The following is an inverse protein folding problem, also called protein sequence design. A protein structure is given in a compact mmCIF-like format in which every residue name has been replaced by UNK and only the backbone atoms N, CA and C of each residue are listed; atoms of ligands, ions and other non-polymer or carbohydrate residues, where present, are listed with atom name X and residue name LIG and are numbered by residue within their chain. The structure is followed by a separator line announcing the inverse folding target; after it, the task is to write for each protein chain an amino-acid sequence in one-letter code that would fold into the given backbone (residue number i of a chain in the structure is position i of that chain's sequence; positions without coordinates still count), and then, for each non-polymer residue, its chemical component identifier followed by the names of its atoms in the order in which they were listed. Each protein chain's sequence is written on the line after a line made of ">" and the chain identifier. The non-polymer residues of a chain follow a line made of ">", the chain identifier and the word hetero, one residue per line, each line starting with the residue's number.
data_IF_473322087846
#
_entry.id   IF_473322087846
#
_cell.length_a   1.000
_cell.length_b   1.000
_cell.length_c   1.000
_cell.angle_alpha   90.00
_cell.angle_beta   90.00
_cell.angle_gamma   90.00
#
_symmetry.space_group_name_H-M   'P 1'
#
loop_
_entity.id
_entity.type
_entity.pdbx_description
1 polymer ?
#
# COMPACT_ATOMS: atom_id res chain seq x y z
N UNK A 1 20.21 4.32 1.95
CA UNK A 1 19.03 3.71 2.11
C UNK A 1 18.25 4.21 0.79
N UNK A 2 17.99 3.38 0.09
CA UNK A 2 17.16 3.42 -1.22
C UNK A 2 15.48 3.12 -0.69
N UNK A 3 15.06 4.91 -1.34
CA UNK A 3 13.56 4.89 -0.93
C UNK A 3 12.97 3.87 -2.19
N UNK A 4 12.32 2.90 -1.58
CA UNK A 4 11.78 1.93 -2.73
C UNK A 4 10.31 2.64 -3.14
N UNK A 5 10.38 3.93 -3.95
CA UNK A 5 9.27 4.20 -4.51
C UNK A 5 9.37 3.54 -5.79
N UNK A 6 7.75 2.80 -6.17
CA UNK A 6 7.63 2.08 -7.45
C UNK A 6 7.90 2.56 -8.38
N UNK A 7 8.75 1.58 -9.00
CA UNK A 7 9.59 1.84 -10.06
C UNK A 7 8.75 2.19 -10.90
N UNK A 8 9.18 3.61 -11.73
CA UNK A 8 8.24 4.23 -12.71
C UNK A 8 7.96 3.62 -14.12
N UNK A 9 8.61 2.69 -14.26
CA UNK A 9 8.83 2.01 -16.04
C UNK A 9 7.07 0.78 -15.88
N UNK A 10 6.78 0.64 -14.87
CA UNK A 10 5.54 -0.31 -14.53
C UNK A 10 4.59 0.19 -13.90
N UNK A 11 3.37 0.13 -13.87
CA UNK A 11 1.89 -0.06 -13.25
C UNK A 11 1.74 -1.26 -12.14
N UNK A 12 1.17 -0.93 -10.90
CA UNK A 12 0.95 -1.90 -10.02
C UNK A 12 0.45 -3.07 -10.75
N UNK A 13 0.49 -4.23 -10.24
CA UNK A 13 -0.04 -5.59 -10.41
C UNK A 13 -0.38 -6.51 -9.10
N UNK A 14 -1.51 -7.06 -9.20
CA UNK A 14 -1.84 -7.86 -8.10
C UNK A 14 -1.17 -8.43 -7.05
N UNK A 15 0.06 -9.10 -7.68
CA UNK A 15 0.86 -10.04 -7.72
C UNK A 15 1.91 -9.30 -6.58
N UNK A 16 2.05 -7.84 -6.56
CA UNK A 16 2.85 -6.89 -5.89
C UNK A 16 2.73 -7.38 -4.15
N UNK A 17 1.11 -7.57 -4.17
CA UNK A 17 0.52 -7.34 -3.03
C UNK A 17 0.26 -8.84 -2.72
N UNK A 18 0.82 -9.23 -1.21
CA UNK A 18 0.46 -10.46 -0.55
C UNK A 18 0.40 -10.40 0.83
N UNK A 19 -0.49 -11.05 1.33
CA UNK A 19 -0.93 -10.72 2.70
C UNK A 19 -0.18 -11.43 3.95
N UNK A 20 0.26 -10.52 4.47
CA UNK A 20 1.04 -11.21 5.81
C UNK A 20 0.00 -11.76 7.49
N UNK A 21 0.52 -11.93 8.40
CA UNK A 21 -0.48 -12.61 9.31
C UNK A 21 -1.39 -11.65 10.08
N UNK A 22 -1.41 -10.50 9.27
CA UNK A 22 -2.08 -9.85 10.72
C UNK A 22 -4.02 -9.78 10.09
N UNK A 23 -4.35 -10.36 9.76
CA UNK A 23 -5.86 -10.78 9.22
C UNK A 23 -6.33 -9.55 8.62
N UNK A 24 -6.30 -8.60 8.08
CA UNK A 24 -6.18 -7.38 7.27
C UNK A 24 -6.91 -8.27 5.35
N UNK A 25 -6.93 -9.38 5.47
CA UNK A 25 -7.68 -9.58 3.90
C UNK A 25 -8.46 -8.94 3.67
N UNK A 26 -9.39 -8.08 3.74
CA UNK A 26 -10.39 -7.70 3.08
C UNK A 26 -9.65 -6.20 2.62
N UNK A 27 -8.84 -5.74 3.45
CA UNK A 27 -7.90 -4.54 2.40
C UNK A 27 -7.18 -4.95 1.31
N UNK A 28 -6.53 -6.22 1.53
CA UNK A 28 -5.50 -7.09 0.52
C UNK A 28 -6.01 -6.92 -0.29
N UNK A 29 -7.58 -8.12 -0.27
CA UNK A 29 -7.91 -8.18 -1.60
C UNK A 29 -9.02 -7.27 -2.51
N UNK A 30 -9.10 -5.91 -1.88
CA UNK A 30 -9.33 -4.68 -2.50
C UNK A 30 -8.38 -4.24 -2.91
N UNK A 31 -7.13 -3.86 -2.08
CA UNK A 31 -6.21 -3.29 -3.09
C UNK A 31 -5.74 -4.24 -4.04
N UNK A 32 -5.59 -5.44 -4.18
CA UNK A 32 -5.36 -6.88 -5.41
C UNK A 32 -6.30 -5.92 -6.36
N UNK A 33 -7.74 -6.45 -6.22
CA UNK A 33 -8.93 -5.46 -6.74
C UNK A 33 -8.28 -4.39 -7.61
N UNK A 34 -8.14 -3.56 -6.92
CA UNK A 34 -7.67 -2.14 -7.70
C UNK A 34 -6.51 -1.76 -8.82
N UNK A 35 -5.34 -3.16 -7.86
CA UNK A 35 -4.02 -2.90 -8.95
C UNK A 35 -5.16 -4.14 -9.98
N UNK A 36 -5.79 -4.76 -10.43
CA UNK A 36 -6.00 -5.82 -11.49
C UNK A 36 -6.70 -4.44 -12.08
N UNK A 37 -7.66 -4.02 -11.34
CA UNK A 37 -8.67 -3.36 -12.40
C UNK A 37 -8.36 -2.08 -12.54
N UNK A 38 -7.92 -1.18 -12.04
CA UNK A 38 -7.79 0.13 -11.61
C UNK A 38 -6.36 0.76 -11.15
N UNK A 39 -5.13 0.09 -11.64
CA UNK A 39 -3.97 0.72 -11.06
C UNK A 39 -3.24 1.52 -10.89
N UNK A 40 -3.81 2.81 -11.93
CA UNK A 40 -3.47 4.51 -11.84
C UNK A 40 -4.04 4.60 -10.46
N UNK A 41 -5.51 4.21 -9.87
CA UNK A 41 -5.83 4.37 -8.93
C UNK A 41 -4.99 3.96 -7.26
N UNK A 42 -4.26 2.90 -7.50
CA UNK A 42 -3.56 2.67 -6.49
C UNK A 42 -2.28 3.40 -6.04
N UNK A 43 -1.39 3.33 -7.69
CA UNK A 43 -0.68 5.26 -7.45
C UNK A 43 -1.08 6.09 -6.98
N UNK A 44 -2.70 6.57 -6.70
CA UNK A 44 -2.70 8.01 -6.23
C UNK A 44 -2.59 7.74 -4.64
N UNK A 45 -3.02 6.99 -4.42
CA UNK A 45 -2.88 6.48 -2.80
C UNK A 45 -1.92 6.81 -2.63
N UNK A 46 -0.36 6.66 -3.13
CA UNK A 46 1.02 6.75 -2.55
C UNK A 46 1.91 8.30 -2.72
N UNK A 47 1.94 8.74 -2.24
CA UNK A 47 2.74 9.99 -1.93
C UNK A 47 4.08 9.92 -2.89
N UNK A 48 4.34 10.83 -3.58
CA UNK A 48 6.43 10.98 -3.93
C UNK A 48 7.28 10.72 -2.36
N UNK A 49 6.36 11.68 -1.84
CA UNK A 49 6.94 11.85 -0.24
C UNK A 49 6.96 10.48 0.33
N UNK A 50 8.12 10.14 0.86
CA UNK A 50 7.77 8.48 1.68
C UNK A 50 7.03 8.50 3.11
N UNK A 51 6.18 9.65 3.24
CA UNK A 51 5.07 9.68 4.52
C UNK A 51 3.86 9.82 4.38
N UNK A 52 3.50 9.58 3.08
CA UNK A 52 1.66 9.91 3.14
C UNK A 52 1.40 9.47 2.16
N UNK A 53 -0.14 8.68 2.55
CA UNK A 53 -0.80 7.95 1.90
C UNK A 53 -2.27 8.85 1.84
N UNK A 54 -3.12 8.76 0.41
CA UNK A 54 -4.79 9.40 0.65
C UNK A 54 -5.35 7.98 0.54
N UNK A 55 -6.27 8.55 1.34
CA UNK A 55 -7.62 7.84 1.69
C UNK A 55 -8.69 8.62 1.10
N UNK A 56 -10.11 8.17 0.53
CA UNK A 56 -11.62 8.19 0.77
C UNK A 56 -12.29 7.75 1.63
N UNK A 57 -12.52 9.04 2.66
CA UNK A 57 -13.11 8.78 3.12
C UNK A 57 -15.00 9.52 3.27
N UNK A 58 -16.12 8.96 3.37
CA UNK A 58 -17.29 9.73 3.31
C UNK A 58 -17.17 10.69 1.61
N UNK A 59 -16.62 10.46 0.69
CA UNK A 59 -16.35 10.75 -0.70
C UNK A 59 -15.40 11.99 -0.76
N UNK A 60 -14.91 12.24 0.76
CA UNK A 60 -13.81 13.50 0.58
C UNK A 60 -12.26 12.52 0.78
N UNK A 61 -11.46 13.15 -0.02
CA UNK A 61 -9.61 12.93 -0.27
C UNK A 61 -9.20 13.11 1.19
N UNK A 62 -8.77 12.38 1.69
CA UNK A 62 -7.88 12.86 3.02
C UNK A 62 -6.51 12.12 3.31
N UNK A 63 -5.82 13.00 3.59
CA UNK A 63 -3.93 12.80 3.41
C UNK A 63 -4.02 12.19 4.87
N UNK A 64 -3.35 10.71 4.91
CA UNK A 64 -3.18 10.15 6.01
C UNK A 64 -1.42 10.11 6.32
N UNK A 65 -1.17 10.55 7.15
CA UNK A 65 0.86 10.30 7.25
C UNK A 65 1.02 8.91 8.00
N UNK A 66 2.30 8.36 7.34
CA UNK A 66 2.63 7.29 7.91
C UNK A 66 3.82 7.29 8.78
N UNK A 67 3.44 7.04 9.95
CA UNK A 67 4.42 6.79 10.99
C UNK A 67 4.81 6.18 11.38
N UNK A 68 6.54 5.69 10.61
CA UNK A 68 7.06 4.79 10.27
C UNK A 68 7.72 4.39 12.27
N UNK A 69 7.07 3.27 12.42
CA UNK A 69 7.64 2.83 14.01
C UNK A 69 8.37 1.42 13.82
N UNK A 70 9.59 1.48 13.91
CA UNK A 70 10.40 0.46 14.48
C UNK A 70 9.30 -1.31 14.37
N UNK A 71 9.65 -1.89 13.29
CA UNK A 71 8.82 -3.16 13.79
C UNK A 71 9.35 -3.93 14.88
N UNK A 72 8.52 -4.12 15.71
CA UNK A 72 8.93 -5.09 16.97
C UNK A 72 8.62 -6.33 16.14
N UNK A 73 9.43 -7.22 16.76
CA UNK A 73 9.10 -8.98 15.61
C UNK A 73 7.52 -9.43 15.84
N UNK A 74 6.80 -8.91 16.50
CA UNK A 74 5.69 -9.31 16.29
C UNK A 74 4.95 -8.99 14.89
N UNK A 75 5.12 -8.28 14.26
CA UNK A 75 4.79 -7.34 12.67
C UNK A 75 5.75 -7.70 11.79
N UNK A 76 6.29 -8.69 12.34
CA UNK A 76 7.40 -9.36 11.35
C UNK A 76 7.16 -9.82 9.98
N UNK A 77 6.99 -9.45 9.23
CA UNK A 77 6.35 -10.16 7.69
C UNK A 77 7.48 -11.28 7.09
N UNK A 78 6.53 -12.37 7.55
CA UNK A 78 7.40 -13.61 7.25
C UNK A 78 6.45 -14.01 5.69
N UNK A 79 7.49 -13.51 4.97
CA UNK A 79 6.94 -14.40 3.64
C UNK A 79 7.19 -16.15 4.07
N UNK A 80 5.91 -16.39 3.60
CA UNK A 80 5.69 -18.37 3.24
C UNK A 80 6.20 -18.56 2.40
#
# INVERSE_FOLDING_TARGET
>A
MSSRIWPSNREPYHGDIVQGRLGNCFLIASLQALASCQPHLLKSIISTSSLTCFFYRQGERVEIPVILEPLSDQYQYCRS
#
